data_IF_801317559778
#
_entry.id   IF_801317559778
#
_cell.length_a   1.000
_cell.length_b   1.000
_cell.length_c   1.000
_cell.angle_alpha   90.00
_cell.angle_beta   90.00
_cell.angle_gamma   90.00
#
_symmetry.space_group_name_H-M   'P 1'
#
loop_
_entity.id
_entity.type
_entity.pdbx_description
1 polymer ?
#
# COMPACT_ATOMS: atom_id res chain seq x y z
N UNK A 1 49.93 18.08 6.05
CA UNK A 1 49.58 17.15 5.24
C UNK A 1 48.29 16.77 4.85
N UNK A 2 47.63 16.58 3.83
CA UNK A 2 46.16 16.29 4.04
C UNK A 2 45.48 17.15 2.68
N UNK A 3 45.87 18.01 2.15
CA UNK A 3 45.76 18.82 0.79
C UNK A 3 46.06 18.21 -0.52
N UNK A 4 46.97 17.09 -0.51
CA UNK A 4 47.66 16.43 -1.71
C UNK A 4 47.21 15.27 -2.00
N UNK A 5 45.90 14.80 -1.26
CA UNK A 5 45.09 13.27 -1.24
C UNK A 5 43.51 13.80 -1.36
N UNK A 6 42.82 15.21 -2.16
CA UNK A 6 41.85 15.08 -1.98
C UNK A 6 41.86 15.48 -3.49
N UNK A 7 42.65 15.65 -4.41
CA UNK A 7 43.01 16.72 -5.72
C UNK A 7 43.04 15.30 -6.65
N UNK A 8 43.22 13.93 -6.07
CA UNK A 8 43.42 12.59 -7.20
C UNK A 8 42.26 12.09 -7.01
N UNK A 9 41.48 11.97 -6.25
CA UNK A 9 39.74 11.45 -6.53
C UNK A 9 38.56 12.70 -7.09
N UNK A 10 38.99 13.43 -7.14
CA UNK A 10 38.46 14.45 -8.31
C UNK A 10 38.68 14.46 -9.68
N UNK A 11 39.73 13.53 -10.52
CA UNK A 11 40.19 13.38 -11.63
C UNK A 11 39.73 12.06 -12.31
N UNK A 12 38.97 11.44 -10.98
CA UNK A 12 38.82 9.68 -11.74
C UNK A 12 37.18 9.88 -12.01
N UNK A 13 36.80 10.90 -11.39
CA UNK A 13 34.99 11.32 -11.90
C UNK A 13 34.43 12.05 -12.68
N UNK A 14 35.46 12.37 -14.04
CA UNK A 14 35.03 13.68 -14.71
C UNK A 14 36.14 13.13 -16.01
N UNK A 15 36.08 11.56 -16.20
CA UNK A 15 36.35 11.11 -17.33
C UNK A 15 35.29 9.51 -18.09
N UNK A 16 34.20 9.77 -17.48
CA UNK A 16 33.07 9.08 -18.20
C UNK A 16 31.82 9.58 -18.64
N UNK A 17 32.00 10.74 -18.93
CA UNK A 17 31.28 11.20 -19.99
C UNK A 17 31.93 12.06 -20.87
N UNK A 18 31.17 11.72 -22.33
CA UNK A 18 31.78 12.88 -23.32
C UNK A 18 33.48 11.81 -24.27
N UNK A 19 32.85 11.12 -25.10
CA UNK A 19 33.44 10.28 -26.62
C UNK A 19 33.06 9.70 -27.34
N UNK A 20 32.07 10.16 -27.75
CA UNK A 20 31.54 9.33 -29.44
C UNK A 20 32.25 10.18 -30.43
N UNK A 21 33.38 9.72 -30.84
CA UNK A 21 33.06 9.81 -32.66
C UNK A 21 34.51 9.72 -32.98
N UNK A 22 34.69 8.85 -34.30
CA UNK A 22 35.65 8.69 -35.29
C UNK A 22 37.03 8.68 -34.97
N UNK A 23 37.73 7.68 -35.92
CA UNK A 23 37.57 6.54 -37.13
C UNK A 23 39.03 5.41 -37.07
N UNK A 24 39.19 4.65 -37.80
CA UNK A 24 40.22 4.18 -38.77
C UNK A 24 40.06 2.58 -38.89
N UNK A 25 39.59 2.02 -40.26
CA UNK A 25 40.38 1.68 -41.01
C UNK A 25 41.13 0.20 -40.40
N UNK A 26 41.09 -1.08 -41.26
CA UNK A 26 41.50 -2.29 -41.74
C UNK A 26 42.53 -2.87 -41.22
N UNK A 27 42.66 -4.40 -40.96
CA UNK A 27 43.18 -5.46 -41.78
C UNK A 27 43.47 -6.76 -40.70
N UNK A 28 43.43 -8.22 -41.81
CA UNK A 28 44.25 -9.22 -41.62
C UNK A 28 43.35 -10.45 -40.72
N UNK A 29 42.57 -10.78 -41.90
CA UNK A 29 42.11 -12.47 -42.11
C UNK A 29 42.82 -13.11 -42.47
N UNK A 30 43.39 -14.60 -41.47
CA UNK A 30 44.84 -15.14 -42.64
C UNK A 30 43.71 -16.11 -43.25
N UNK A 31 44.50 -16.96 -44.46
CA UNK A 31 43.97 -17.61 -45.13
C UNK A 31 43.73 -18.92 -44.96
N UNK A 32 43.02 -19.74 -45.33
CA UNK A 32 42.68 -21.10 -45.27
C UNK A 32 43.70 -21.65 -46.89
N UNK A 33 44.58 -22.77 -46.96
CA UNK A 33 45.04 -23.13 -47.93
C UNK A 33 44.38 -24.48 -48.47
N UNK A 34 44.32 -24.22 -49.88
CA UNK A 34 43.96 -25.54 -50.59
C UNK A 34 42.59 -25.17 -51.64
N UNK A 35 43.17 -24.29 -52.50
CA UNK A 35 42.92 -24.97 -53.87
C UNK A 35 43.11 -24.08 -55.10
N UNK A 36 44.94 -24.69 -55.00
CA UNK A 36 45.93 -24.77 -56.24
C UNK A 36 45.38 -25.91 -56.61
N UNK A 37 44.57 -26.06 -57.94
CA UNK A 37 44.72 -26.91 -58.89
C UNK A 37 43.47 -26.94 -59.60
N UNK A 38 42.86 -25.88 -60.17
CA UNK A 38 41.53 -25.90 -61.45
C UNK A 38 41.98 -25.41 -62.72
N UNK A 39 41.66 -26.44 -63.47
CA UNK A 39 42.39 -26.01 -65.04
C UNK A 39 41.69 -24.65 -65.47
N UNK A 40 42.09 -23.12 -65.95
CA UNK A 40 42.01 -22.29 -66.87
C UNK A 40 40.62 -22.53 -67.66
N UNK A 41 39.92 -23.49 -67.66
CA UNK A 41 38.37 -23.69 -69.05
C UNK A 41 37.01 -22.44 -67.77
N UNK A 42 37.70 -22.51 -65.81
CA UNK A 42 36.31 -22.16 -65.46
C UNK A 42 36.22 -20.79 -65.66
N UNK A 43 36.34 -19.60 -66.02
CA UNK A 43 36.27 -18.65 -66.06
C UNK A 43 35.84 -18.14 -67.26
N UNK A 44 35.47 -19.08 -68.04
CA UNK A 44 34.81 -18.76 -69.45
C UNK A 44 33.07 -18.91 -69.12
N UNK A 45 32.45 -19.11 -68.39
CA UNK A 45 31.11 -19.40 -68.38
C UNK A 45 30.27 -18.65 -67.55
N UNK A 46 30.90 -17.72 -67.06
CA UNK A 46 30.57 -16.52 -66.00
C UNK A 46 30.36 -15.01 -67.03
N UNK A 47 29.72 -14.99 -68.15
CA UNK A 47 29.92 -13.87 -69.03
C UNK A 47 28.73 -14.23 -69.97
N UNK A 48 27.50 -14.59 -69.26
CA UNK A 48 26.22 -14.18 -70.36
C UNK A 48 25.49 -13.48 -69.34
N UNK A 49 24.77 -12.11 -70.06
CA UNK A 49 23.94 -10.89 -69.06
C UNK A 49 22.39 -11.46 -69.90
N UNK A 50 22.14 -12.26 -67.97
CA UNK A 50 20.82 -12.64 -67.83
C UNK A 50 20.25 -11.56 -67.80
N UNK A 51 19.57 -11.03 -68.28
CA UNK A 51 18.02 -10.09 -68.42
C UNK A 51 16.76 -10.90 -67.90
N UNK A 52 17.28 -10.53 -66.27
CA UNK A 52 15.89 -10.92 -65.34
C UNK A 52 14.62 -10.69 -66.07
N UNK A 53 14.16 -10.89 -66.68
CA UNK A 53 12.05 -11.02 -67.26
C UNK A 53 12.00 -11.19 -65.63
N UNK A 54 11.38 -10.35 -64.93
CA UNK A 54 10.63 -10.95 -63.99
C UNK A 54 9.41 -11.60 -64.21
N UNK A 55 9.51 -13.38 -64.02
CA UNK A 55 8.17 -14.23 -64.33
C UNK A 55 7.30 -13.49 -63.29
N UNK A 56 5.84 -12.98 -63.42
CA UNK A 56 4.74 -12.83 -62.88
C UNK A 56 4.42 -13.96 -62.80
N UNK A 57 4.89 -14.45 -61.77
CA UNK A 57 4.37 -16.16 -60.48
C UNK A 57 2.72 -15.37 -60.36
N UNK A 58 1.63 -15.89 -61.33
CA UNK A 58 0.46 -15.54 -60.75
C UNK A 58 0.29 -15.77 -59.71
N UNK A 59 -0.27 -14.84 -58.41
CA UNK A 59 -0.88 -14.87 -57.68
C UNK A 59 -2.17 -15.97 -58.10
N UNK A 60 -1.69 -17.38 -57.07
CA UNK A 60 -3.09 -18.30 -56.88
C UNK A 60 -4.20 -17.29 -55.75
N UNK A 61 -4.87 -17.28 -56.07
CA UNK A 61 -6.07 -16.94 -55.70
C UNK A 61 -6.29 -17.67 -53.97
N UNK A 62 -5.62 -16.99 -53.16
CA UNK A 62 -6.01 -17.25 -52.15
C UNK A 62 -7.20 -17.13 -51.68
N UNK A 63 -7.98 -18.06 -51.46
CA UNK A 63 -9.27 -17.46 -51.09
C UNK A 63 -9.48 -16.49 -49.85
N UNK A 64 -9.88 -15.44 -50.12
CA UNK A 64 -9.91 -14.54 -48.97
C UNK A 64 -10.52 -14.44 -48.11
N UNK A 65 -9.89 -15.14 -46.97
CA UNK A 65 -9.95 -14.97 -45.36
C UNK A 65 -9.28 -13.63 -44.73
N UNK A 66 -10.64 -12.75 -44.90
CA UNK A 66 -9.89 -11.48 -43.70
C UNK A 66 -9.47 -11.53 -42.33
N UNK A 67 -8.16 -10.93 -42.20
CA UNK A 67 -7.40 -10.81 -41.03
C UNK A 67 -8.25 -10.61 -39.88
N UNK A 68 -8.28 -12.31 -38.89
CA UNK A 68 -9.15 -12.05 -38.44
C UNK A 68 -8.71 -11.43 -37.18
N UNK A 69 -9.66 -10.61 -36.25
CA UNK A 69 -9.98 -9.57 -35.73
C UNK A 69 -8.83 -9.73 -34.27
N UNK A 70 -8.16 -8.67 -33.93
CA UNK A 70 -6.98 -8.86 -32.78
C UNK A 70 -7.88 -8.83 -31.85
N UNK A 71 -8.10 -9.16 -30.65
CA UNK A 71 -8.11 -9.70 -28.74
C UNK A 71 -7.54 -7.91 -28.58
N UNK A 72 -8.90 -7.40 -27.85
CA UNK A 72 -8.26 -6.15 -26.84
C UNK A 72 -9.02 -5.91 -25.64
N UNK A 73 -8.80 -5.41 -24.79
CA UNK A 73 -9.51 -5.07 -23.51
C UNK A 73 -10.51 -3.68 -23.73
N UNK A 74 -11.83 -3.71 -23.14
CA UNK A 74 -12.59 -3.24 -23.60
C UNK A 74 -12.35 -1.61 -22.64
N UNK A 75 -11.90 -2.61 -21.13
CA UNK A 75 -11.73 -1.25 -20.16
C UNK A 75 -10.01 -1.33 -19.85
N UNK A 76 -9.51 -0.06 -19.14
CA UNK A 76 -7.87 -0.11 -18.70
C UNK A 76 -7.85 -0.25 -17.61
N UNK A 77 -6.19 -0.56 -17.36
CA UNK A 77 -5.60 -0.55 -16.27
C UNK A 77 -6.31 -0.19 -15.05
N UNK A 78 -6.59 -0.92 -13.85
CA UNK A 78 -7.70 -0.28 -12.46
C UNK A 78 -6.90 -0.61 -11.13
N UNK A 79 -7.85 0.09 -10.21
CA UNK A 79 -7.35 0.14 -8.58
C UNK A 79 -8.91 -0.14 -8.36
N UNK A 80 -8.52 -0.89 -7.46
CA UNK A 80 -9.89 -1.50 -7.15
C UNK A 80 -9.80 -1.51 -4.83
N UNK A 81 -10.11 -0.53 -4.75
CA UNK A 81 -10.70 -0.60 -2.99
C UNK A 81 -11.43 -1.04 -2.07
N UNK A 82 -11.44 -1.88 -1.43
CA UNK A 82 -12.36 -3.11 -0.97
C UNK A 82 -12.43 -3.22 0.30
N UNK A 83 -13.35 -3.31 1.52
CA UNK A 83 -13.53 -3.59 2.80
C UNK A 83 -12.93 -4.91 2.95
N UNK A 84 -12.23 -5.19 3.62
CA UNK A 84 -12.06 -6.69 4.73
C UNK A 84 -13.79 -7.19 4.56
N UNK A 85 -13.51 -8.64 3.81
CA UNK A 85 -14.67 -9.42 4.35
C UNK A 85 -15.07 -9.31 2.83
N UNK A 86 -15.13 -8.34 1.97
CA UNK A 86 -16.19 -7.91 1.03
C UNK A 86 -16.18 -8.89 -0.18
N UNK A 87 -17.04 -9.26 -0.84
CA UNK A 87 -17.02 -10.11 -2.17
C UNK A 87 -16.94 -8.96 -3.36
N UNK A 88 -16.00 -9.57 -3.81
CA UNK A 88 -15.23 -8.43 -5.42
C UNK A 88 -15.47 -9.40 -6.91
N UNK A 89 -15.25 -8.65 -7.52
CA UNK A 89 -15.75 -9.16 -8.68
C UNK A 89 -14.25 -8.22 -9.51
N UNK A 90 -13.37 -9.34 -9.83
CA UNK A 90 -12.35 -8.17 -11.11
C UNK A 90 -12.56 -8.69 -12.51
N UNK A 91 -13.59 -7.23 -13.08
CA UNK A 91 -13.72 -7.63 -14.40
C UNK A 91 -12.79 -7.97 -15.44
N UNK A 92 -12.94 -8.39 -16.28
CA UNK A 92 -11.53 -8.39 -17.56
C UNK A 92 -12.87 -8.80 -18.59
N UNK A 93 -13.28 -7.14 -19.40
CA UNK A 93 -14.05 -7.30 -20.66
C UNK A 93 -13.28 -7.57 -21.89
N UNK A 94 -13.13 -8.52 -22.59
CA UNK A 94 -11.93 -9.10 -24.04
C UNK A 94 -13.13 -9.23 -24.86
N UNK A 95 -12.98 -8.21 -25.82
CA UNK A 95 -13.29 -8.29 -27.57
C UNK A 95 -12.84 -9.12 -28.47
N UNK A 96 -13.26 -9.59 -29.26
CA UNK A 96 -12.39 -10.64 -30.63
C UNK A 96 -11.67 -11.82 -30.09
N UNK A 97 -12.58 -12.36 -28.66
CA UNK A 97 -11.65 -13.27 -28.32
C UNK A 97 -10.80 -14.87 -28.96
N UNK A 98 -12.24 -15.19 -29.71
CA UNK A 98 -12.19 -15.99 -30.50
C UNK A 98 -11.57 -17.24 -30.14
N UNK A 99 -10.64 -18.44 -30.86
CA UNK A 99 -10.21 -19.84 -30.27
C UNK A 99 -9.04 -18.96 -29.02
N UNK A 100 -9.05 -18.17 -28.22
CA UNK A 100 -8.09 -17.68 -27.44
C UNK A 100 -8.77 -18.19 -26.55
N UNK A 101 -7.55 -18.19 -25.23
CA UNK A 101 -8.08 -18.27 -23.68
C UNK A 101 -7.88 -17.29 -22.88
N UNK A 102 -8.91 -16.85 -22.05
CA UNK A 102 -8.44 -15.83 -20.67
C UNK A 102 -8.09 -16.93 -19.57
N UNK A 103 -7.04 -15.88 -19.21
CA UNK A 103 -6.25 -16.56 -17.64
C UNK A 103 -6.29 -15.66 -16.88
N UNK A 104 -6.55 -15.74 -15.02
CA UNK A 104 -6.11 -15.06 -13.79
C UNK A 104 -5.20 -15.35 -13.43
N UNK A 105 -4.12 -14.56 -13.72
CA UNK A 105 -2.98 -14.92 -12.69
C UNK A 105 -3.08 -13.69 -11.65
N UNK A 106 -1.97 -14.13 -10.39
CA UNK A 106 -1.76 -13.28 -9.13
C UNK A 106 -0.56 -12.95 -9.47
N UNK A 107 -0.03 -11.65 -9.52
CA UNK A 107 1.52 -11.64 -9.32
C UNK A 107 1.51 -11.08 -7.69
N UNK A 108 3.00 -11.98 -7.84
CA UNK A 108 3.98 -11.78 -6.25
C UNK A 108 5.26 -11.58 -6.53
N UNK A 109 5.90 -10.24 -6.32
CA UNK A 109 7.25 -10.15 -6.89
C UNK A 109 7.47 -10.36 -8.29
N UNK A 110 8.56 -11.47 -8.39
CA UNK A 110 8.77 -12.30 -10.14
C UNK A 110 7.24 -13.52 -10.12
N UNK A 111 7.24 -14.34 -8.97
CA UNK A 111 6.10 -15.25 -9.30
C UNK A 111 4.73 -15.11 -9.67
N UNK A 112 4.62 -15.88 -10.26
CA UNK A 112 2.96 -16.10 -10.95
C UNK A 112 1.99 -16.93 -10.96
N UNK A 113 1.14 -16.72 -9.89
CA UNK A 113 0.28 -17.66 -9.09
C UNK A 113 -0.91 -17.83 -10.06
N UNK A 114 -1.09 -19.28 -10.78
CA UNK A 114 -2.47 -19.14 -11.58
C UNK A 114 -3.30 -19.48 -11.46
N UNK A 115 -4.52 -18.60 -10.95
CA UNK A 115 -6.09 -18.58 -10.72
C UNK A 115 -7.37 -19.47 -11.56
N UNK A 116 -7.15 -18.98 -12.26
CA UNK A 116 -7.86 -19.51 -13.61
C UNK A 116 -7.39 -19.76 -14.54
N UNK A 117 -7.73 -20.88 -15.57
CA UNK A 117 -7.64 -20.86 -17.17
C UNK A 117 -8.78 -21.12 -17.74
N UNK A 118 -9.13 -20.59 -18.82
CA UNK A 118 -10.70 -20.86 -19.51
C UNK A 118 -11.99 -20.53 -18.02
N UNK A 119 -12.70 -21.51 -18.21
CA UNK A 119 -13.56 -21.72 -17.10
C UNK A 119 -13.03 -22.19 -15.96
N UNK A 120 -11.86 -23.08 -15.97
CA UNK A 120 -11.65 -23.67 -14.82
C UNK A 120 -10.68 -23.01 -13.72
N UNK A 121 -10.99 -23.17 -12.51
CA UNK A 121 -10.48 -22.62 -11.55
C UNK A 121 -9.23 -23.53 -11.04
N UNK A 122 -8.00 -22.72 -11.00
CA UNK A 122 -6.69 -23.85 -10.56
C UNK A 122 -6.14 -23.36 -9.22
N UNK A 123 -6.74 -22.07 -8.56
CA UNK A 123 -6.27 -22.00 -7.18
C UNK A 123 -7.00 -22.78 -6.37
N UNK A 124 -5.57 -23.09 -5.27
CA UNK A 124 -5.79 -24.10 -3.86
C UNK A 124 -6.96 -23.76 -3.25
N UNK A 125 -7.02 -22.14 -3.29
CA UNK A 125 -8.16 -21.49 -2.41
C UNK A 125 -9.22 -21.30 -2.83
N UNK A 126 -10.38 -21.39 -2.21
CA UNK A 126 -11.87 -21.94 -2.71
C UNK A 126 -12.51 -20.67 -2.64
N UNK A 127 -11.84 -18.81 -2.46
CA UNK A 127 -12.42 -18.10 -2.30
C UNK A 127 -12.15 -18.11 -3.90
N UNK A 128 -11.46 -18.26 -4.10
CA UNK A 128 -10.91 -17.36 -5.96
C UNK A 128 -12.01 -18.92 -6.51
N UNK A 129 -12.70 -18.11 -7.64
CA UNK A 129 -13.56 -18.51 -8.47
C UNK A 129 -13.74 -17.68 -9.98
N UNK A 130 -13.89 -18.38 -11.13
CA UNK A 130 -14.37 -17.64 -12.18
C UNK A 130 -15.53 -17.52 -12.35
N UNK A 131 -16.79 -16.40 -12.45
CA UNK A 131 -17.81 -15.91 -12.66
C UNK A 131 -17.57 -15.12 -13.90
N UNK A 132 -17.89 -15.49 -15.34
CA UNK A 132 -17.95 -15.29 -16.36
C UNK A 132 -19.21 -14.85 -17.00
N UNK A 133 -19.55 -13.66 -17.07
CA UNK A 133 -20.49 -13.05 -17.63
C UNK A 133 -20.57 -12.64 -19.29
N UNK A 134 -21.73 -13.43 -19.60
CA UNK A 134 -21.56 -13.62 -21.40
C UNK A 134 -22.28 -12.22 -22.12
N UNK A 135 -21.62 -11.18 -23.11
CA UNK A 135 -21.26 -12.34 -24.03
C UNK A 135 -19.35 -12.67 -23.36
N UNK A 136 -18.34 -11.73 -22.89
CA UNK A 136 -17.06 -11.69 -22.99
C UNK A 136 -16.46 -11.07 -21.55
N UNK A 137 -17.37 -10.80 -20.30
CA UNK A 137 -16.96 -10.44 -19.58
C UNK A 137 -15.97 -11.70 -18.41
N UNK A 138 -14.97 -11.65 -18.17
CA UNK A 138 -14.40 -12.84 -17.60
C UNK A 138 -13.90 -12.52 -16.11
N UNK A 139 -14.92 -12.61 -15.14
CA UNK A 139 -14.65 -12.33 -14.12
C UNK A 139 -13.97 -12.82 -12.96
N UNK A 140 -12.78 -12.22 -12.21
CA UNK A 140 -12.75 -12.83 -11.19
C UNK A 140 -13.49 -12.82 -9.97
N UNK A 141 -13.86 -13.99 -9.53
CA UNK A 141 -14.46 -13.72 -7.95
C UNK A 141 -13.93 -14.16 -6.78
N UNK A 142 -13.88 -13.14 -5.73
CA UNK A 142 -13.21 -13.03 -4.31
C UNK A 142 -14.44 -13.28 -3.36
N UNK A 143 -14.62 -14.32 -2.81
CA UNK A 143 -15.88 -14.46 -2.16
C UNK A 143 -15.82 -13.62 -0.63
N UNK A 144 -14.29 -13.78 -0.03
CA UNK A 144 -14.70 -13.01 1.50
C UNK A 144 -12.93 -12.55 1.29
N UNK A 145 -12.89 -11.35 1.04
CA UNK A 145 -11.51 -10.49 0.82
C UNK A 145 -10.81 -10.12 2.13
N UNK A 146 -9.54 -10.28 2.19
CA UNK A 146 -8.53 -10.71 3.35
C UNK A 146 -7.59 -9.42 3.32
N UNK A 147 -7.16 -8.73 4.23
CA UNK A 147 -5.83 -7.48 3.49
C UNK A 147 -4.45 -8.63 2.75
N UNK A 148 -4.25 -10.24 3.15
CA UNK A 148 -3.19 -10.55 2.48
C UNK A 148 -3.68 -10.80 0.73
N UNK A 149 -4.72 -10.43 0.24
CA UNK A 149 -5.15 -11.07 -0.80
C UNK A 149 -5.14 -9.44 -1.98
N UNK A 150 -4.70 -7.97 -0.43
CA UNK A 150 -3.98 -7.04 -1.67
C UNK A 150 -2.82 -6.99 -2.63
N UNK A 151 -3.14 -6.77 -3.71
CA UNK A 151 -1.59 -6.97 -4.67
C UNK A 151 -2.27 -6.61 -5.65
N UNK A 152 -1.37 -7.49 -7.62
CA UNK A 152 -1.64 -6.95 -8.31
C UNK A 152 -1.87 -8.81 -9.22
N UNK A 153 -3.46 -7.92 -9.60
CA UNK A 153 -3.77 -9.12 -10.29
C UNK A 153 -4.07 -9.16 -12.20
N UNK A 154 -3.84 -10.30 -12.87
CA UNK A 154 -3.84 -9.81 -14.46
C UNK A 154 -4.63 -10.85 -14.64
N UNK A 155 -5.43 -10.26 -15.86
CA UNK A 155 -6.55 -10.85 -16.87
C UNK A 155 -5.31 -10.78 -17.72
N UNK A 156 -4.78 -12.47 -18.38
CA UNK A 156 -3.97 -12.81 -19.54
C UNK A 156 -4.88 -13.40 -20.75
N UNK A 157 -4.84 -12.99 -21.65
CA UNK A 157 -5.36 -13.44 -23.15
C UNK A 157 -4.17 -14.15 -23.77
N UNK A 158 -4.55 -15.46 -24.63
CA UNK A 158 -3.64 -16.48 -24.76
C UNK A 158 -3.20 -16.08 -26.20
N UNK A 159 -2.21 -14.79 -26.67
CA UNK A 159 -2.26 -13.76 -27.74
C UNK A 159 -1.15 -14.75 -27.65
N UNK A 160 0.17 -13.75 -28.67
CA UNK A 160 1.18 -13.77 -29.23
C UNK A 160 1.41 -12.31 -29.72
N UNK A 161 2.50 -11.91 -29.02
CA UNK A 161 2.88 -11.43 -27.64
C UNK A 161 1.27 -11.65 -27.01
N UNK A 162 1.41 -12.26 -25.32
CA UNK A 162 0.26 -12.08 -24.56
C UNK A 162 -0.28 -10.61 -24.49
N UNK A 163 -1.79 -10.51 -24.59
CA UNK A 163 -2.46 -9.30 -23.54
C UNK A 163 -2.46 -9.61 -22.63
N UNK A 164 -2.11 -8.23 -21.79
CA UNK A 164 -2.38 -8.39 -20.02
C UNK A 164 -2.75 -7.30 -19.70
N UNK A 165 -4.30 -7.26 -19.03
CA UNK A 165 -4.79 -6.00 -17.97
C UNK A 165 -4.37 -6.28 -16.83
N UNK A 166 -4.13 -5.29 -16.13
CA UNK A 166 -3.61 -5.41 -14.69
C UNK A 166 -4.50 -4.59 -13.67
N UNK A 167 -5.35 -4.99 -12.64
CA UNK A 167 -5.98 -4.75 -11.63
C UNK A 167 -5.36 -4.83 -10.20
N UNK A 168 -4.88 -3.74 -9.71
CA UNK A 168 -4.71 -3.57 -8.47
C UNK A 168 -5.66 -3.39 -7.27
N UNK A 169 -5.95 -4.75 -6.35
CA UNK A 169 -6.73 -4.52 -5.37
C UNK A 169 -6.09 -4.59 -4.07
N UNK A 170 -6.55 -3.36 -3.40
CA UNK A 170 -6.12 -2.79 -2.24
C UNK A 170 -7.59 -3.27 -1.26
N UNK A 171 -7.21 -3.87 -0.21
CA UNK A 171 -8.04 -4.37 0.72
C UNK A 171 -8.05 -3.60 1.64
N UNK A 172 -8.80 -3.04 2.32
CA UNK A 172 -8.96 -1.82 3.32
C UNK A 172 -9.07 -2.53 5.03
N UNK A 173 -8.65 -1.98 5.79
CA UNK A 173 -9.28 -2.43 6.72
C UNK A 173 -9.19 -1.01 7.70
N UNK A 174 -10.49 -1.34 8.78
CA UNK A 174 -10.67 0.29 8.77
C UNK A 174 -10.04 0.03 10.25
N UNK A 175 -9.73 1.26 10.54
CA UNK A 175 -9.07 1.25 11.96
C UNK A 175 -9.77 2.71 12.48
N UNK A 176 -10.18 1.81 14.05
CA UNK A 176 -10.96 2.79 14.90
C UNK A 176 -9.85 3.18 16.11
N UNK A 177 -9.95 4.75 16.45
CA UNK A 177 -8.87 5.32 17.51
C UNK A 177 -9.83 6.07 18.12
N UNK A 178 -9.62 6.10 19.55
CA UNK A 178 -10.01 6.90 20.51
C UNK A 178 -8.87 8.01 20.83
N UNK A 179 -9.05 9.38 20.16
CA UNK A 179 -7.47 10.10 19.89
C UNK A 179 -7.99 11.33 21.18
N UNK A 180 -6.82 12.01 21.62
CA UNK A 180 -6.69 12.89 22.80
C UNK A 180 -6.63 14.64 21.72
N UNK A 181 -6.59 15.15 22.58
CA UNK A 181 -7.09 17.08 21.87
C UNK A 181 -5.39 17.37 20.50
N UNK A 182 -4.33 16.51 21.10
CA UNK A 182 -2.97 16.60 19.56
C UNK A 182 -3.49 15.31 18.81
N UNK A 183 -4.57 14.70 18.67
CA UNK A 183 -4.54 13.61 17.76
C UNK A 183 -3.86 12.37 18.27
N UNK A 184 -3.24 12.40 19.02
CA UNK A 184 -2.77 11.15 19.10
C UNK A 184 -3.61 10.14 20.41
N UNK A 185 -3.58 8.49 20.16
CA UNK A 185 -4.35 7.79 20.63
C UNK A 185 -4.32 7.81 21.84
N UNK A 186 -5.29 7.95 22.69
CA UNK A 186 -6.04 8.55 24.04
C UNK A 186 -5.27 7.30 24.76
N UNK A 187 -4.66 7.27 26.08
CA UNK A 187 -4.68 6.82 27.05
C UNK A 187 -5.61 7.07 28.15
N UNK A 188 -5.73 6.70 29.33
CA UNK A 188 -6.63 6.62 30.36
C UNK A 188 -7.20 8.36 30.32
N UNK A 189 -8.24 8.72 30.57
CA UNK A 189 -8.72 10.02 30.44
C UNK A 189 -9.24 10.40 31.97
N UNK A 190 -8.95 11.64 32.74
CA UNK A 190 -9.28 11.79 34.34
C UNK A 190 -10.07 13.14 34.25
N UNK A 191 -11.50 13.24 34.35
CA UNK A 191 -12.39 14.29 34.16
C UNK A 191 -12.29 14.48 36.15
N UNK A 192 -12.84 15.81 36.17
CA UNK A 192 -13.67 16.29 37.50
C UNK A 192 -15.00 15.78 37.76
N UNK A 193 -16.12 15.43 38.84
CA UNK A 193 -16.90 15.48 39.15
C UNK A 193 -17.40 17.06 39.28
N UNK A 194 -18.42 16.71 38.07
CA UNK A 194 -19.39 18.05 37.56
C UNK A 194 -18.92 18.38 36.41
N UNK A 195 -17.69 18.00 36.07
CA UNK A 195 -17.15 18.70 34.37
C UNK A 195 -18.16 17.94 33.26
N UNK A 196 -17.81 18.08 32.07
CA UNK A 196 -18.32 17.21 31.06
C UNK A 196 -17.29 16.46 30.45
N UNK A 197 -17.84 15.27 30.62
CA UNK A 197 -16.66 14.19 29.28
C UNK A 197 -16.49 14.34 27.86
N UNK A 198 -15.54 14.62 27.12
CA UNK A 198 -15.57 14.41 25.72
C UNK A 198 -14.52 13.39 25.27
N UNK A 199 -15.26 12.60 24.55
CA UNK A 199 -14.60 11.76 24.10
C UNK A 199 -14.76 11.75 22.29
N UNK A 200 -13.48 11.70 21.63
CA UNK A 200 -13.60 12.16 20.17
C UNK A 200 -12.66 10.43 19.62
N UNK A 201 -13.70 9.97 19.26
CA UNK A 201 -13.33 8.67 18.10
C UNK A 201 -13.15 9.00 16.48
N UNK A 202 -12.24 8.70 15.85
CA UNK A 202 -11.47 8.23 14.33
C UNK A 202 -11.55 7.11 13.57
N UNK A 203 -12.53 7.02 12.69
CA UNK A 203 -12.53 5.79 12.18
C UNK A 203 -11.79 6.57 10.51
N UNK A 204 -10.96 5.58 10.43
CA UNK A 204 -10.39 5.74 9.14
C UNK A 204 -10.68 4.55 8.32
N UNK A 205 -9.66 4.64 6.89
CA UNK A 205 -9.74 3.13 5.68
C UNK A 205 -11.44 2.37 6.11
N UNK A 206 -11.98 3.67 5.51
CA UNK A 206 -13.29 2.89 5.09
C UNK A 206 -14.12 3.51 3.95
N UNK A 207 -13.91 2.40 2.65
CA UNK A 207 -14.45 2.85 1.36
C UNK A 207 -16.08 3.27 1.49
N UNK A 208 -16.61 4.51 1.15
CA UNK A 208 -18.07 4.45 1.10
C UNK A 208 -18.39 4.09 2.92
N UNK A 209 -17.80 5.21 3.94
CA UNK A 209 -18.67 5.10 4.75
C UNK A 209 -20.43 4.71 4.97
N UNK A 210 -21.25 3.72 4.83
CA UNK A 210 -22.31 3.19 5.38
C UNK A 210 -22.94 2.79 6.93
N UNK A 211 -21.60 2.72 7.71
CA UNK A 211 -21.74 2.01 8.48
C UNK A 211 -21.96 3.47 9.73
N UNK A 212 -22.44 2.91 10.86
CA UNK A 212 -22.76 3.85 12.16
C UNK A 212 -21.78 3.37 13.02
N UNK A 213 -21.39 5.02 13.62
CA UNK A 213 -20.41 4.98 14.99
C UNK A 213 -21.10 4.28 16.10
N UNK A 214 -20.85 3.21 16.81
CA UNK A 214 -21.45 3.23 18.21
C UNK A 214 -20.31 3.46 19.43
N UNK A 215 -21.06 4.23 20.38
CA UNK A 215 -20.49 5.00 21.48
C UNK A 215 -21.14 3.82 22.38
N UNK A 216 -20.24 2.59 23.67
CA UNK A 216 -20.77 2.03 24.69
C UNK A 216 -19.84 2.01 26.08
N UNK A 217 -20.59 2.03 27.24
CA UNK A 217 -20.10 2.10 28.20
C UNK A 217 -20.42 0.34 28.95
N UNK A 218 -18.98 0.06 29.38
CA UNK A 218 -19.81 -1.82 29.68
C UNK A 218 -20.43 -2.19 28.08
N UNK A 219 -21.41 -2.38 28.68
CA UNK A 219 -22.42 -3.50 27.43
C UNK A 219 -23.42 -2.16 27.27
N UNK A 220 -23.29 -0.93 27.87
CA UNK A 220 -25.01 -0.02 27.27
C UNK A 220 -24.35 0.41 26.43
N UNK A 221 -25.21 0.84 25.59
CA UNK A 221 -25.21 1.77 24.30
C UNK A 221 -25.77 2.94 24.36
N UNK A 222 -24.55 3.94 24.16
CA UNK A 222 -24.82 5.02 24.93
C UNK A 222 -25.82 6.35 23.26
N UNK A 223 -25.60 5.93 22.46
CA UNK A 223 -25.81 6.51 20.97
C UNK A 223 -27.34 7.24 21.23
N UNK A 224 -28.47 6.38 22.13
CA UNK A 224 -29.94 6.65 22.15
C UNK A 224 -30.39 7.29 23.55
N UNK A 225 -28.74 6.72 24.61
CA UNK A 225 -29.47 6.29 25.74
C UNK A 225 -29.97 8.24 26.66
N UNK A 226 -31.52 7.89 27.24
CA UNK A 226 -32.18 8.81 27.78
C UNK A 226 -32.59 8.75 28.85
N UNK A 227 -32.28 7.68 29.57
CA UNK A 227 -31.98 6.95 30.32
C UNK A 227 -31.54 7.97 31.75
N UNK A 228 -30.08 8.08 31.57
CA UNK A 228 -29.08 8.96 32.38
C UNK A 228 -29.71 10.54 32.15
N UNK A 229 -30.05 10.86 30.78
CA UNK A 229 -30.00 12.26 30.78
C UNK A 229 -28.48 12.51 30.39
N UNK A 230 -28.87 14.02 29.47
CA UNK A 230 -27.25 15.07 29.18
C UNK A 230 -25.99 14.06 28.55
N UNK A 231 -26.57 12.74 27.79
CA UNK A 231 -25.73 12.49 26.81
C UNK A 231 -25.82 12.74 25.13
N UNK A 232 -24.63 13.39 24.40
CA UNK A 232 -25.12 13.66 23.16
C UNK A 232 -23.81 13.10 22.37
N UNK A 233 -24.23 11.92 21.48
CA UNK A 233 -23.35 12.01 20.30
C UNK A 233 -23.34 12.56 19.14
N UNK A 234 -22.57 12.85 18.52
CA UNK A 234 -22.57 13.95 17.60
C UNK A 234 -21.63 12.64 16.14
N UNK A 235 -21.97 12.77 15.13
CA UNK A 235 -21.13 11.84 13.95
C UNK A 235 -20.96 12.37 12.95
N UNK A 236 -19.60 12.84 12.19
CA UNK A 236 -19.53 13.67 11.36
C UNK A 236 -19.13 12.64 10.32
N UNK A 237 -19.86 12.40 8.86
CA UNK A 237 -19.58 11.44 7.82
C UNK A 237 -18.37 12.32 6.94
N UNK A 238 -17.40 11.63 6.74
CA UNK A 238 -16.23 11.91 5.82
C UNK A 238 -16.00 10.64 4.57
N UNK A 239 -15.11 11.28 3.72
CA UNK A 239 -15.11 10.32 2.00
C UNK A 239 -14.52 8.95 2.86
N UNK A 240 -13.71 8.57 3.51
CA UNK A 240 -12.74 7.88 3.72
C UNK A 240 -13.27 7.18 5.49
N UNK A 241 -14.11 7.68 6.55
CA UNK A 241 -14.22 7.31 7.00
C UNK A 241 -15.42 8.42 7.67
N UNK A 242 -15.36 8.28 9.49
CA UNK A 242 -16.44 8.89 10.47
C UNK A 242 -15.52 9.61 11.95
N UNK A 243 -15.92 10.97 12.35
CA UNK A 243 -15.36 11.27 12.94
C UNK A 243 -16.65 11.55 14.13
N UNK A 244 -16.52 10.91 15.41
CA UNK A 244 -17.59 10.97 16.26
C UNK A 244 -17.07 11.16 17.66
N UNK A 245 -18.23 12.33 18.26
CA UNK A 245 -17.56 12.40 19.58
C UNK A 245 -19.20 12.64 20.49
N UNK A 246 -18.58 11.65 21.72
CA UNK A 246 -19.37 11.61 22.79
C UNK A 246 -19.40 12.87 23.98
N UNK A 247 -20.33 13.15 24.16
CA UNK A 247 -20.12 14.03 25.69
C UNK A 247 -21.06 13.73 26.54
N UNK A 248 -20.66 13.74 27.27
CA UNK A 248 -21.58 13.64 28.61
C UNK A 248 -21.48 14.83 29.96
N UNK A 249 -22.83 15.52 30.01
CA UNK A 249 -22.68 16.39 31.28
C UNK A 249 -22.91 16.15 32.27
N UNK A 250 -22.11 16.82 33.53
CA UNK A 250 -22.11 16.35 35.00
C UNK A 250 -21.82 15.48 35.50
N UNK A 251 -20.39 15.19 35.07
CA UNK A 251 -19.60 14.04 35.37
C UNK A 251 -20.00 13.38 36.78
N UNK A 252 -20.22 12.31 37.37
CA UNK A 252 -20.40 11.34 38.26
C UNK A 252 -19.28 10.34 38.66
N UNK A 253 -18.90 9.96 39.70
CA UNK A 253 -18.36 8.66 39.84
C UNK A 253 -19.11 7.62 38.94
N UNK A 254 -20.05 7.01 38.52
CA UNK A 254 -20.65 6.24 38.21
C UNK A 254 -20.32 5.99 36.59
N UNK A 255 -19.81 7.22 35.99
CA UNK A 255 -19.72 7.24 34.75
C UNK A 255 -18.09 7.08 34.32
N UNK A 256 -17.58 6.71 35.68
CA UNK A 256 -16.00 6.14 35.62
C UNK A 256 -16.05 5.04 34.67
N UNK A 257 -14.93 4.16 33.89
CA UNK A 257 -14.90 2.85 33.46
C UNK A 257 -14.46 2.70 31.99
N UNK A 258 -14.95 2.09 31.49
CA UNK A 258 -14.49 1.48 29.86
C UNK A 258 -15.54 1.92 28.84
N UNK A 259 -15.06 2.72 27.83
CA UNK A 259 -15.59 3.28 27.11
C UNK A 259 -15.76 2.80 25.78
N UNK A 260 -16.43 2.12 24.58
CA UNK A 260 -15.36 1.34 23.50
C UNK A 260 -16.15 2.32 22.05
N UNK A 261 -15.34 2.78 21.28
CA UNK A 261 -16.07 3.25 20.04
C UNK A 261 -16.06 1.67 19.19
N UNK A 262 -17.05 1.96 18.48
CA UNK A 262 -16.66 0.74 17.38
C UNK A 262 -17.52 1.36 16.09
N UNK A 263 -17.41 0.25 15.21
CA UNK A 263 -17.65 0.63 13.91
C UNK A 263 -18.44 -0.76 13.09
N UNK A 264 -19.65 -1.04 14.09
CA UNK A 264 -20.37 -2.16 13.71
C UNK A 264 -19.23 -3.33 14.50
N UNK A 265 -19.41 -4.07 13.87
CA UNK A 265 -18.88 -5.80 14.29
C UNK A 265 -17.42 -5.67 13.72
N UNK A 266 -16.73 -4.58 12.89
CA UNK A 266 -15.78 -4.91 12.35
C UNK A 266 -14.39 -4.48 12.92
N UNK A 267 -14.81 -3.31 13.58
CA UNK A 267 -13.87 -3.23 14.67
C UNK A 267 -14.08 -2.17 15.39
N UNK A 268 -13.23 -1.92 16.41
CA UNK A 268 -13.63 -1.32 17.57
C UNK A 268 -12.06 -0.93 19.02
N UNK A 269 -12.32 0.43 19.62
CA UNK A 269 -11.53 0.64 20.31
C UNK A 269 -12.38 1.38 21.63
N UNK A 270 -11.67 0.95 22.37
CA UNK A 270 -11.45 1.18 24.24
C UNK A 270 -10.48 2.10 24.91
N UNK A 271 -10.94 2.76 26.12
CA UNK A 271 -10.33 3.91 27.02
C UNK A 271 -10.80 3.79 27.98
N UNK A 272 -10.32 3.92 28.98
CA UNK A 272 -10.29 3.75 29.89
C UNK A 272 -10.94 5.26 30.79
N UNK A 273 -11.89 5.76 31.47
CA UNK A 273 -12.42 6.99 31.57
C UNK A 273 -12.08 6.87 33.27
N UNK A 274 -11.96 8.40 34.10
CA UNK A 274 -11.77 8.23 35.79
C UNK A 274 -12.38 9.63 36.04
N UNK A 275 -13.53 9.60 36.85
CA UNK A 275 -14.10 10.90 37.43
C UNK A 275 -13.74 10.84 38.70
N UNK A 276 -12.88 12.48 39.21
CA UNK A 276 -12.34 12.05 40.66
C UNK A 276 -13.23 13.33 41.17
N UNK A 277 -13.11 12.80 42.47
CA UNK A 277 -13.94 14.37 43.09
C UNK A 277 -12.81 15.33 43.48
N UNK A 278 -13.14 16.40 43.08
CA UNK A 278 -12.54 17.60 43.69
C UNK A 278 -11.76 17.68 44.99
N UNK A 279 -11.14 17.07 45.36
CA UNK A 279 -10.50 16.35 46.71
C UNK A 279 -9.18 16.08 46.39
N UNK A 280 -8.23 17.27 46.38
CA UNK A 280 -7.29 16.91 46.28
C UNK A 280 -6.34 15.75 45.65
N UNK A 281 -5.76 15.79 44.21
CA UNK A 281 -5.00 14.77 43.81
C UNK A 281 -3.75 15.01 45.00
N UNK A 282 -3.36 13.66 45.65
CA UNK A 282 -2.37 13.94 46.08
C UNK A 282 -0.81 14.16 45.51
N UNK A 283 -0.14 14.31 45.67
CA UNK A 283 1.35 15.27 45.37
C UNK A 283 1.73 14.33 45.15
N UNK A 284 1.98 13.89 43.46
CA UNK A 284 3.63 12.67 43.43
C UNK A 284 4.54 12.99 43.61
N UNK A 285 4.58 12.47 44.69
CA UNK A 285 6.11 12.12 45.17
C UNK A 285 7.25 12.20 44.23
N UNK A 286 7.78 12.75 43.95
CA UNK A 286 9.58 12.41 43.56
C UNK A 286 9.99 12.44 44.54
N UNK A 287 10.82 11.37 44.98
CA UNK A 287 12.39 11.08 45.33
C UNK A 287 12.95 11.97 46.57
N UNK A 288 12.85 11.17 47.70
CA UNK A 288 13.68 11.46 48.74
C UNK A 288 14.97 11.61 48.21
N UNK A 289 15.81 13.23 48.81
CA UNK A 289 16.67 13.33 49.36
C UNK A 289 17.05 12.96 50.38
N UNK A 290 18.10 11.98 51.04
CA UNK A 290 18.56 11.81 51.86
C UNK A 290 19.28 12.67 52.36
N UNK A 291 19.22 13.39 53.78
CA UNK A 291 20.53 13.51 54.86
C UNK A 291 21.62 14.60 54.34
N UNK A 292 21.47 15.57 54.85
CA UNK A 292 23.29 16.36 55.39
C UNK A 292 23.08 16.99 56.69
N UNK A 293 23.01 16.72 57.85
CA UNK A 293 22.72 17.58 58.81
C UNK A 293 23.93 18.33 58.72
N UNK A 294 24.28 19.68 58.86
CA UNK A 294 25.43 20.30 59.58
C UNK A 294 24.99 21.18 60.33
N UNK A 295 25.55 20.83 61.15
CA UNK A 295 25.20 21.92 63.00
C UNK A 295 26.47 22.37 62.83
N UNK A 296 26.50 23.80 62.56
CA UNK A 296 27.67 24.53 63.05
C UNK A 296 26.92 25.70 64.05
N UNK A 297 27.23 25.19 65.13
CA UNK A 297 27.16 26.39 66.31
C UNK A 297 27.68 27.65 66.72
N UNK A 298 26.61 28.23 67.69
CA UNK A 298 26.95 29.53 67.49
C UNK A 298 27.96 29.93 68.23
N UNK A 299 28.94 29.91 68.42
CA UNK A 299 30.10 30.91 69.40
C UNK A 299 30.54 32.52 69.03
N UNK A 300 29.04 33.07 69.58
CA UNK A 300 29.55 34.62 69.84
C UNK A 300 31.14 35.02 70.99
N UNK A 301 31.88 35.60 70.52
CA UNK A 301 32.89 36.33 71.72
C UNK A 301 33.92 37.47 71.43
N UNK A 302 33.40 38.55 71.77
CA UNK A 302 34.19 39.97 71.90
C UNK A 302 35.21 39.67 72.89
N UNK A 303 36.68 40.36 72.31
CA UNK A 303 37.76 41.01 72.58
C UNK A 303 38.25 42.15 71.92
N UNK A 304 37.84 43.30 72.62
CA UNK A 304 38.51 44.71 72.32
C UNK A 304 39.75 44.74 72.64
N UNK A 305 40.37 45.86 72.06
CA UNK A 305 41.62 46.54 72.15
C UNK A 305 43.23 46.05 72.54
N UNK A 306 44.33 45.97 71.54
CA UNK A 306 45.37 46.89 71.50
C UNK A 306 46.17 46.78 72.59
N UNK A 307 47.35 46.73 72.42
CA UNK A 307 48.57 47.79 72.81
C UNK A 307 49.97 47.36 72.14
N UNK A 308 50.78 47.92 71.46
CA UNK A 308 51.23 47.10 70.19
C UNK A 308 50.93 46.15 69.91
N UNK A 309 51.86 44.99 70.65
CA UNK A 309 52.24 44.68 71.97
C UNK A 309 51.49 43.56 72.57
#
# INVERSE_FOLDING_TARGET
MMLKRLTAMLAVLLMHFIGLSKAIISSGGKPFPGLENLPRSFWHELSSPFTEVYEEESYATETGSTPEPRPFFEDPDSNITVQLGAQVYLHCRVQNLQQRTVSWVRRRGEELHLLTFGQQTYSSDSRFSLDSESPNNWRLRLSSATERDSGVYECQVSAHPPLIRTVHLMVSVPKVEIVDEHGATAGDKFYKAGSTIELKCVVSKVPHPTGYVTWMHGSRTLNYDTIRGGISVKTDMGAEGAVSRLYIANANKKDSGNYSCALADVAATTVSVHVLNGENPAAMQHGASRGLRSTFLLTALLTLTSVLR
#
